data_IF_899993086425
#
_entry.id   IF_899993086425
#
_cell.length_a   1.000
_cell.length_b   1.000
_cell.length_c   1.000
_cell.angle_alpha   90.00
_cell.angle_beta   90.00
_cell.angle_gamma   90.00
#
_symmetry.space_group_name_H-M   'P 1'
#
loop_
_entity.id
_entity.type
_entity.pdbx_description
1 polymer ?
#
# COMPACT_ATOMS: atom_id res chain seq x y z
N UNK A 1 -11.60 -20.38 -28.08
CA UNK A 1 -10.37 -20.04 -27.35
C UNK A 1 -9.17 -19.64 -28.27
N UNK A 2 -8.48 -18.91 -28.19
CA UNK A 2 -6.82 -18.47 -29.31
C UNK A 2 -6.32 -20.03 -28.65
N UNK A 3 -6.10 -20.50 -29.80
CA UNK A 3 -4.74 -21.92 -29.32
C UNK A 3 -3.52 -21.43 -29.02
N UNK A 4 -2.87 -22.57 -28.65
CA UNK A 4 -1.24 -21.93 -28.46
C UNK A 4 -0.46 -21.48 -29.68
N UNK A 5 -0.67 -21.55 -30.67
CA UNK A 5 -0.06 -21.03 -31.82
C UNK A 5 -0.13 -19.77 -31.77
N UNK A 6 -1.34 -19.16 -31.69
CA UNK A 6 -1.76 -17.76 -32.04
C UNK A 6 -1.70 -16.49 -30.58
N UNK A 7 -1.10 -17.61 -29.42
CA UNK A 7 -0.70 -16.46 -28.79
C UNK A 7 0.64 -16.47 -28.81
N UNK A 8 1.53 -17.72 -28.95
CA UNK A 8 2.83 -17.73 -29.30
C UNK A 8 3.09 -16.71 -30.71
N UNK A 9 2.44 -16.53 -31.44
CA UNK A 9 2.53 -15.80 -32.59
C UNK A 9 2.30 -14.18 -32.23
N UNK A 10 1.04 -13.92 -31.00
CA UNK A 10 1.15 -12.56 -30.75
C UNK A 10 2.13 -11.94 -29.57
N UNK A 11 2.64 -13.22 -29.15
CA UNK A 11 4.04 -12.47 -27.88
C UNK A 11 5.07 -12.24 -28.46
N UNK A 12 5.46 -12.91 -29.81
CA UNK A 12 6.98 -13.20 -30.39
C UNK A 12 7.87 -13.56 -29.59
N UNK A 13 9.27 -13.95 -30.29
CA UNK A 13 10.48 -14.57 -29.37
C UNK A 13 11.32 -13.64 -28.66
N UNK A 14 10.89 -13.16 -27.37
CA UNK A 14 11.54 -12.00 -27.06
C UNK A 14 11.27 -11.77 -25.16
N UNK A 15 10.76 -12.89 -24.92
CA UNK A 15 10.77 -13.72 -23.44
C UNK A 15 11.93 -14.69 -23.48
N UNK A 16 13.44 -14.49 -22.84
CA UNK A 16 13.48 -15.94 -22.14
C UNK A 16 12.59 -16.60 -21.80
N UNK A 17 12.68 -18.17 -21.09
CA UNK A 17 11.89 -18.60 -20.78
C UNK A 17 12.22 -18.20 -18.93
N UNK A 18 11.98 -16.52 -18.62
CA UNK A 18 11.84 -15.91 -17.20
C UNK A 18 10.70 -16.55 -16.78
N UNK A 19 10.52 -17.42 -15.76
CA UNK A 19 9.85 -17.62 -14.64
C UNK A 19 8.61 -16.55 -14.66
N UNK A 20 7.45 -16.81 -14.96
CA UNK A 20 6.31 -16.24 -14.98
C UNK A 20 6.52 -15.17 -13.77
N UNK A 21 6.73 -14.05 -13.61
CA UNK A 21 7.04 -13.15 -12.54
C UNK A 21 5.89 -13.01 -11.97
N UNK A 22 4.70 -13.63 -11.27
CA UNK A 22 3.40 -13.55 -10.78
C UNK A 22 3.50 -12.61 -9.42
N UNK A 23 2.58 -11.30 -9.91
CA UNK A 23 1.73 -10.32 -9.11
C UNK A 23 1.68 -11.04 -7.66
N UNK A 24 0.96 -11.56 -7.33
CA UNK A 24 0.34 -12.26 -6.39
C UNK A 24 1.12 -14.20 -6.30
N UNK A 25 1.72 -14.47 -5.62
CA UNK A 25 2.38 -16.03 -5.44
C UNK A 25 1.27 -16.66 -4.39
N UNK A 26 0.34 -17.66 -4.55
CA UNK A 26 -0.27 -18.20 -3.19
C UNK A 26 0.85 -19.21 -2.50
N UNK A 27 1.77 -19.14 -2.32
CA UNK A 27 3.00 -20.08 -1.75
C UNK A 27 2.57 -19.33 -0.70
N UNK A 28 2.19 -18.23 0.18
CA UNK A 28 2.46 -17.42 1.17
C UNK A 28 1.71 -18.37 2.30
N UNK A 29 2.40 -18.55 3.79
CA UNK A 29 1.74 -19.46 4.68
C UNK A 29 1.27 -18.37 5.63
N UNK A 30 0.06 -18.93 6.57
CA UNK A 30 -0.88 -18.12 7.23
C UNK A 30 0.06 -18.15 8.44
N UNK A 31 0.20 -17.00 9.51
CA UNK A 31 0.79 -16.61 10.33
C UNK A 31 -0.36 -16.66 11.38
N UNK A 32 -0.05 -16.82 12.99
CA UNK A 32 -0.98 -16.35 13.92
C UNK A 32 -2.17 -15.80 13.56
N UNK A 33 -1.86 -14.47 13.43
CA UNK A 33 -2.73 -13.43 12.98
C UNK A 33 -3.65 -13.79 11.97
N UNK A 34 -3.37 -14.33 10.65
CA UNK A 34 -4.14 -14.63 9.82
C UNK A 34 -4.70 -15.53 10.06
N UNK A 35 -4.23 -16.75 10.44
CA UNK A 35 -5.12 -18.05 11.08
C UNK A 35 -6.31 -17.54 12.62
N UNK A 36 -6.52 -16.54 12.87
CA UNK A 36 -6.98 -16.02 13.78
C UNK A 36 -8.32 -15.18 12.86
N UNK A 37 -8.26 -15.08 11.49
CA UNK A 37 -9.08 -14.26 10.68
C UNK A 37 -10.10 -15.76 9.66
N UNK A 38 -10.94 -15.33 9.85
CA UNK A 38 -12.10 -16.64 9.18
C UNK A 38 -12.21 -15.58 7.73
N UNK A 39 -11.29 -16.20 6.63
CA UNK A 39 -11.60 -16.04 5.22
C UNK A 39 -12.63 -16.41 4.46
N UNK A 40 -13.55 -15.78 4.42
CA UNK A 40 -15.28 -16.63 3.59
C UNK A 40 -14.59 -17.15 2.15
N UNK A 41 -13.25 -16.65 1.63
CA UNK A 41 -12.58 -17.04 0.16
C UNK A 41 -11.44 -16.86 -0.34
N UNK A 42 -10.78 -17.80 -0.85
CA UNK A 42 -9.47 -17.70 -1.34
C UNK A 42 -9.39 -15.93 -1.69
N UNK A 43 -9.96 -15.26 -2.13
CA UNK A 43 -9.78 -14.10 -2.99
C UNK A 43 -9.83 -13.04 -1.91
N UNK A 44 -10.49 -13.32 -0.54
CA UNK A 44 -10.37 -12.83 0.63
C UNK A 44 -8.63 -12.65 1.64
N UNK A 45 -8.39 -13.76 1.30
CA UNK A 45 -6.85 -14.30 2.06
C UNK A 45 -6.34 -13.22 1.04
N UNK A 46 -6.22 -13.70 -0.48
CA UNK A 46 -5.15 -13.08 -1.22
C UNK A 46 -5.29 -11.21 -0.89
N UNK A 47 -6.21 -10.71 -0.83
CA UNK A 47 -6.87 -9.28 -0.94
C UNK A 47 -5.61 -8.82 0.29
N UNK A 48 -5.98 -9.76 1.34
CA UNK A 48 -5.63 -9.34 2.86
C UNK A 48 -4.02 -9.18 2.37
N UNK A 49 -3.47 -10.43 2.28
CA UNK A 49 -1.82 -10.18 1.78
C UNK A 49 -1.41 -9.18 0.90
N UNK A 50 -1.91 -9.07 -0.52
CA UNK A 50 -1.49 -7.96 -0.98
C UNK A 50 -1.98 -6.86 -0.19
N UNK A 51 -2.67 -6.24 0.54
CA UNK A 51 -3.17 -5.22 1.45
C UNK A 51 -1.14 -5.02 2.01
N UNK A 52 -1.03 -5.91 2.67
CA UNK A 52 -0.01 -6.19 3.48
C UNK A 52 1.43 -5.59 3.00
N UNK A 53 1.25 -6.07 1.80
CA UNK A 53 2.67 -5.70 0.71
C UNK A 53 2.97 -4.04 0.60
N UNK A 54 1.65 -3.63 0.40
CA UNK A 54 0.81 -2.29 -0.53
C UNK A 54 0.97 -1.70 0.99
N UNK A 55 0.91 -2.16 2.27
CA UNK A 55 1.14 -1.10 3.34
C UNK A 55 2.44 -0.84 3.61
N UNK A 56 3.69 -2.02 3.32
CA UNK A 56 4.97 -1.31 3.66
C UNK A 56 5.69 -0.44 2.63
N UNK A 57 5.17 -0.46 1.53
CA UNK A 57 5.23 0.03 0.19
C UNK A 57 4.77 1.51 0.35
N UNK A 58 3.62 1.82 1.03
CA UNK A 58 2.90 3.07 1.19
C UNK A 58 3.49 3.79 2.49
N UNK A 59 4.19 3.14 3.19
CA UNK A 59 4.36 3.59 4.10
C UNK A 59 6.19 3.72 4.09
N UNK A 60 6.44 3.21 3.60
CA UNK A 60 7.92 2.85 3.46
C UNK A 60 8.68 3.85 2.23
N UNK A 61 7.52 4.28 1.41
CA UNK A 61 7.89 4.92 -0.17
C UNK A 61 9.18 5.86 0.02
N UNK A 62 10.15 5.87 0.45
CA UNK A 62 11.41 6.22 -0.67
C UNK A 62 11.51 6.83 -1.66
N UNK A 63 11.90 8.20 -2.58
CA UNK A 63 11.19 8.04 -3.55
C UNK A 63 12.16 7.17 -4.72
N UNK A 64 11.27 6.42 -5.66
CA UNK A 64 11.46 5.70 -6.62
C UNK A 64 12.90 6.40 -7.32
N UNK A 65 13.85 5.66 -7.36
CA UNK A 65 15.47 6.56 -7.93
C UNK A 65 14.41 6.64 -9.29
N UNK A 66 14.77 7.79 -10.34
CA UNK A 66 13.91 7.93 -11.53
C UNK A 66 14.89 7.26 -12.65
N UNK A 67 16.25 6.43 -12.34
CA UNK A 67 17.32 5.67 -13.16
C UNK A 67 16.71 4.32 -13.27
N UNK A 68 15.93 3.63 -12.46
CA UNK A 68 15.35 2.17 -12.83
C UNK A 68 15.15 1.84 -14.60
N UNK A 69 16.08 1.20 -15.00
CA UNK A 69 16.32 0.53 -15.95
C UNK A 69 15.07 -0.84 -16.04
N UNK A 70 14.80 -0.68 -15.11
CA UNK A 70 13.31 -2.06 -15.18
C UNK A 70 12.16 -1.37 -15.07
N UNK A 71 11.29 -1.88 -15.91
CA UNK A 71 9.61 -1.37 -16.03
C UNK A 71 8.96 -1.75 -14.85
N UNK A 72 8.29 -0.62 -14.35
CA UNK A 72 7.19 -0.33 -13.13
C UNK A 72 6.63 -1.95 -12.81
N UNK A 73 6.34 -2.50 -13.61
CA UNK A 73 5.82 -3.93 -13.56
C UNK A 73 6.56 -5.23 -13.09
N UNK A 74 7.69 -5.64 -13.42
CA UNK A 74 8.56 -5.89 -13.57
C UNK A 74 9.15 -5.71 -11.95
N UNK A 75 9.33 -4.18 -11.83
CA UNK A 75 9.51 -4.21 -10.41
C UNK A 75 8.67 -4.69 -9.22
N UNK A 76 7.79 -3.98 -9.40
CA UNK A 76 6.12 -4.52 -8.79
C UNK A 76 6.57 -6.09 -8.42
N UNK A 77 6.19 -6.92 -9.63
CA UNK A 77 6.60 -9.10 -9.28
C UNK A 77 7.35 -9.01 -8.76
N UNK A 78 8.62 -8.89 -8.59
CA UNK A 78 10.27 -8.71 -8.29
C UNK A 78 9.62 -8.31 -6.46
N UNK A 79 9.18 -7.04 -6.57
CA UNK A 79 8.95 -6.73 -5.03
C UNK A 79 8.11 -7.48 -4.40
N UNK A 80 7.24 -7.98 -5.26
CA UNK A 80 5.62 -9.27 -4.56
C UNK A 80 6.10 -10.30 -3.94
N UNK A 81 7.26 -11.36 -5.12
CA UNK A 81 8.02 -12.15 -4.82
C UNK A 81 8.80 -12.22 -3.67
N UNK A 82 9.78 -11.22 -3.32
CA UNK A 82 10.36 -10.92 -2.26
C UNK A 82 9.63 -10.59 -0.91
N UNK A 83 8.49 -10.18 -1.11
CA UNK A 83 7.48 -10.18 0.03
C UNK A 83 7.57 -11.10 0.58
N UNK A 84 6.79 -12.45 -0.24
CA UNK A 84 6.47 -13.47 0.17
C UNK A 84 7.70 -14.48 0.51
N UNK A 85 8.38 -14.35 0.51
CA UNK A 85 10.09 -15.08 0.86
C UNK A 85 10.39 -14.45 2.29
N UNK A 86 10.14 -12.83 2.14
CA UNK A 86 10.49 -12.26 3.49
C UNK A 86 9.20 -12.55 4.64
N UNK A 87 7.91 -12.30 4.23
CA UNK A 87 6.90 -12.97 5.10
C UNK A 87 7.25 -14.55 5.74
N UNK A 88 7.00 -15.43 4.82
CA UNK A 88 7.33 -16.95 5.27
C UNK A 88 8.20 -17.14 6.19
N UNK A 89 9.52 -16.38 5.92
CA UNK A 89 10.60 -16.61 6.92
C UNK A 89 10.33 -16.28 8.01
N UNK A 90 9.59 -14.68 8.78
CA UNK A 90 9.47 -14.09 9.74
C UNK A 90 8.03 -13.48 9.49
N UNK A 91 6.84 -13.74 9.87
CA UNK A 91 6.06 -13.15 9.72
C UNK A 91 5.72 -11.69 10.61
N UNK A 92 6.14 -12.25 11.76
CA UNK A 92 5.88 -11.40 12.87
C UNK A 92 7.01 -9.84 12.85
N UNK A 93 8.39 -10.23 12.74
CA UNK A 93 8.91 -9.24 12.07
C UNK A 93 8.68 -8.48 10.99
N UNK A 94 7.88 -8.57 10.08
CA UNK A 94 7.40 -8.29 8.82
C UNK A 94 6.34 -7.69 9.19
N UNK A 95 5.32 -7.49 9.88
CA UNK A 95 4.65 -6.81 10.72
C UNK A 95 5.00 -6.13 11.77
N UNK A 96 6.33 -5.78 12.44
CA UNK A 96 6.81 -4.98 12.86
C UNK A 96 7.22 -3.70 11.85
N UNK A 97 8.16 -4.24 10.98
CA UNK A 97 8.21 -3.98 10.06
C UNK A 97 7.30 -2.89 9.52
N UNK A 98 6.23 -3.20 9.40
CA UNK A 98 4.99 -2.35 8.71
C UNK A 98 4.34 -1.64 9.64
N UNK A 99 4.46 -1.82 11.00
CA UNK A 99 4.01 -0.84 12.22
C UNK A 99 5.14 0.19 12.47
N UNK A 100 6.57 0.23 12.27
CA UNK A 100 7.75 1.04 12.19
C UNK A 100 7.51 2.19 11.08
N UNK A 101 7.57 1.36 9.92
CA UNK A 101 7.22 2.28 8.89
C UNK A 101 6.14 3.15 8.81
N UNK A 102 5.19 2.80 9.31
CA UNK A 102 3.67 3.29 9.99
C UNK A 102 3.69 4.79 10.77
N UNK A 103 4.42 4.03 11.63
CA UNK A 103 4.68 5.55 12.68
C UNK A 103 5.95 6.44 12.41
N UNK A 104 6.75 5.80 11.70
CA UNK A 104 7.93 7.09 11.02
C UNK A 104 7.16 7.72 10.19
N UNK A 105 6.29 7.10 9.02
CA UNK A 105 5.05 8.02 7.97
C UNK A 105 4.53 8.98 8.64
N UNK A 106 3.91 8.60 10.06
CA UNK A 106 2.83 9.91 10.76
C UNK A 106 3.71 10.80 11.34
N UNK A 107 4.80 10.53 11.69
CA UNK A 107 5.69 10.95 12.62
C UNK A 107 6.60 12.00 11.70
N UNK A 108 7.25 11.78 10.21
CA UNK A 108 7.99 12.54 9.62
C UNK A 108 7.82 13.41 8.72
N UNK A 109 7.03 12.65 8.02
CA UNK A 109 6.54 13.03 6.79
C UNK A 109 5.40 13.88 7.13
N UNK A 110 5.19 15.27 6.10
CA UNK A 110 4.06 16.51 5.66
C UNK A 110 2.67 15.48 5.15
N UNK A 111 2.88 14.11 4.41
CA UNK A 111 1.98 13.86 3.84
C UNK A 111 1.09 12.97 5.00
N UNK A 112 1.71 12.55 5.74
CA UNK A 112 1.26 11.44 7.32
C UNK A 112 1.02 12.45 7.78
N UNK A 113 1.25 13.41 8.59
CA UNK A 113 0.90 14.37 9.62
C UNK A 113 -0.12 15.16 9.22
N UNK A 114 -0.61 15.05 7.51
CA UNK A 114 -1.93 15.72 7.17
C UNK A 114 -2.84 14.88 6.86
N UNK A 115 -2.56 13.85 6.93
CA UNK A 115 -3.63 12.18 7.20
C UNK A 115 -4.00 11.94 8.56
N UNK A 116 -2.76 11.68 9.54
CA UNK A 116 -3.06 12.10 10.92
C UNK A 116 -4.27 13.12 11.36
N UNK A 117 -4.36 13.95 10.87
CA UNK A 117 -4.54 15.26 11.36
C UNK A 117 -6.29 14.90 10.83
N UNK A 118 -6.56 15.23 9.64
CA UNK A 118 -7.76 14.98 9.13
C UNK A 118 -8.40 13.66 9.58
N UNK A 119 -7.82 12.27 9.83
CA UNK A 119 -8.60 11.66 10.43
C UNK A 119 -8.69 11.64 11.90
N UNK A 120 -7.88 12.19 12.90
CA UNK A 120 -8.45 12.96 14.21
C UNK A 120 -9.78 13.97 13.84
N UNK A 121 -9.77 14.88 12.83
CA UNK A 121 -10.87 15.81 12.60
C UNK A 121 -12.10 15.32 12.40
N UNK A 122 -11.62 13.91 11.68
CA UNK A 122 -13.14 13.49 11.56
C UNK A 122 -13.31 12.35 12.37
N UNK A 123 -12.85 11.92 13.10
CA UNK A 123 -13.68 11.08 14.46
C UNK A 123 -13.81 12.16 15.23
N UNK A 124 -13.63 13.67 15.83
CA UNK A 124 -14.10 14.51 16.50
C UNK A 124 -15.08 14.94 15.68
N UNK A 125 -15.49 14.95 14.86
CA UNK A 125 -17.01 15.36 14.02
C UNK A 125 -16.76 16.83 13.84
N UNK A 126 -15.54 17.52 13.56
CA UNK A 126 -15.18 18.60 12.94
C UNK A 126 -14.77 18.14 11.90
N UNK A 127 -14.77 19.39 10.88
CA UNK A 127 -14.65 19.76 9.61
C UNK A 127 -12.75 19.78 9.75
N UNK A 128 -12.26 19.22 8.40
CA UNK A 128 -10.93 19.10 8.36
C UNK A 128 -9.86 19.94 8.75
N UNK A 129 -9.13 19.68 9.51
CA UNK A 129 -7.97 20.72 10.31
C UNK A 129 -6.81 20.72 9.57
N UNK A 130 -6.88 20.35 8.70
CA UNK A 130 -5.09 20.43 7.76
C UNK A 130 -5.52 21.89 7.06
N UNK A 131 -4.21 22.71 7.59
CA UNK A 131 -4.29 24.36 7.40
C UNK A 131 -4.71 24.45 5.57
N UNK A 132 -5.18 25.57 5.92
CA UNK A 132 -5.83 26.31 4.22
C UNK A 132 -4.52 26.39 3.58
N UNK A 133 -4.29 26.32 2.57
CA UNK A 133 -2.89 26.11 1.88
C UNK A 133 -2.11 24.95 1.72
N UNK A 134 -2.25 23.74 2.64
CA UNK A 134 -1.61 22.34 2.54
C UNK A 134 -2.78 21.60 2.08
N UNK A 135 -2.51 21.05 0.78
CA UNK A 135 -3.45 20.17 0.13
C UNK A 135 -3.34 19.05 1.07
N UNK A 136 -4.85 18.48 1.67
CA UNK A 136 -4.81 17.31 2.45
C UNK A 136 -5.51 16.33 1.42
N UNK A 137 -4.76 15.00 2.01
CA UNK A 137 -4.72 14.20 0.83
C UNK A 137 -5.88 13.14 0.80
N UNK A 138 -7.15 13.73 1.68
CA UNK A 138 -7.89 12.74 2.17
C UNK A 138 -9.34 13.26 1.92
N UNK A 139 -9.46 15.23 1.71
CA UNK A 139 -10.54 15.61 1.44
C UNK A 139 -11.01 16.04 0.09
N UNK A 140 -11.62 15.51 -0.47
CA UNK A 140 -12.05 16.43 -1.84
C UNK A 140 -12.13 17.76 -1.94
N UNK A 141 -11.32 17.99 -3.11
CA UNK A 141 -11.33 19.95 -3.23
C UNK A 141 -11.66 20.71 -3.13
N UNK A 142 -13.57 20.76 -3.13
CA UNK A 142 -14.10 21.51 -2.24
C UNK A 142 -14.98 21.22 -0.89
N UNK A 143 -13.92 20.08 0.11
CA UNK A 143 -13.99 19.86 1.62
C UNK A 143 -14.22 21.63 2.43
N UNK A 144 -14.95 21.36 3.14
CA UNK A 144 -15.04 22.90 4.13
C UNK A 144 -13.81 21.94 5.10
N UNK A 145 -13.04 22.98 5.34
CA UNK A 145 -12.10 23.13 6.30
C UNK A 145 -12.11 23.95 7.62
N UNK A 146 -11.50 23.79 8.69
CA UNK A 146 -11.38 24.91 9.76
C UNK A 146 -10.61 25.29 8.98
N UNK A 147 -10.81 27.31 9.83
CA UNK A 147 -10.41 27.90 9.33
C UNK A 147 -9.48 28.42 10.44
N UNK A 148 -8.68 29.36 10.84
CA UNK A 148 -8.27 30.27 12.06
C UNK A 148 -9.92 31.10 12.51
N UNK A 149 -10.72 31.22 11.41
CA UNK A 149 -11.58 32.25 11.84
C UNK A 149 -13.15 31.59 12.64
N UNK A 150 -12.70 30.18 12.69
CA UNK A 150 -13.39 29.36 13.44
C UNK A 150 -13.78 28.98 15.04
N UNK A 151 -12.14 29.57 15.45
CA UNK A 151 -11.77 29.40 16.99
C UNK A 151 -12.39 30.25 17.71
N UNK A 152 -13.28 30.84 17.78
CA UNK A 152 -14.58 32.22 18.28
C UNK A 152 -15.58 31.54 18.87
N UNK A 153 -15.70 30.61 19.59
CA UNK A 153 -16.69 30.51 20.48
C UNK A 153 -16.45 29.60 21.67
N UNK A 154 -15.98 30.05 22.65
CA UNK A 154 -16.19 29.61 23.96
C UNK A 154 -15.47 29.99 24.98
N UNK A 155 -15.74 31.16 25.87
CA UNK A 155 -16.10 31.57 26.93
C UNK A 155 -17.02 31.55 27.53
#
# INVERSE_FOLDING_TARGET
MPTDAEIQSRLGASCPPNEILLYYDNSIVDDDVADAIVFESPTQRQKYYIGLFHQLRYFSAKKTSRKSKVPEWQALCQSSNAFVVSFNKDPKRYRERIAGARERYYTYTVRGKCERLHDQSMEAGIPCAVPVGTICPRCLPSAARLSKRDHGVHE
#
